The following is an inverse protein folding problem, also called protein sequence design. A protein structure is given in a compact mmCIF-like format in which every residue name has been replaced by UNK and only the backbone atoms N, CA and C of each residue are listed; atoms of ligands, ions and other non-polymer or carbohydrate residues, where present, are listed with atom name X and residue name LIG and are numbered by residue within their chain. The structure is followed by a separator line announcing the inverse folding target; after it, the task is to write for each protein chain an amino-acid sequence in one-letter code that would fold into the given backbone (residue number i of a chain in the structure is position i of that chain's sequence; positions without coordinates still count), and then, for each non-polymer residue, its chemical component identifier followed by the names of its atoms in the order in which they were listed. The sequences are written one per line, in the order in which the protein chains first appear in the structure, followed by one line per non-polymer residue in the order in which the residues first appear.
data_IF_114734167333
#
_entry.id   IF_114734167333
#
_cell.length_a   1.000
_cell.length_b   1.000
_cell.length_c   1.000
_cell.angle_alpha   90.00
_cell.angle_beta   90.00
_cell.angle_gamma   90.00
#
_symmetry.space_group_name_H-M   'P 1'
#
loop_
_entity.id
_entity.type
_entity.pdbx_description
1 polymer ?
#
# COMPACT_ATOMS: atom_id res chain seq x y z
N UNK A 1 -42.22 45.33 11.38
CA UNK A 1 -40.50 44.59 11.33
C UNK A 1 -40.76 43.25 12.30
N UNK A 2 -41.55 42.19 12.05
CA UNK A 2 -41.73 41.04 12.84
C UNK A 2 -40.38 39.70 12.58
N UNK A 3 -39.49 39.81 13.60
CA UNK A 3 -38.71 39.05 13.62
C UNK A 3 -39.30 37.87 14.01
N UNK A 4 -38.76 36.36 12.97
CA UNK A 4 -39.34 35.43 12.77
C UNK A 4 -38.66 34.39 13.51
N UNK A 5 -39.06 33.55 14.30
CA UNK A 5 -37.89 32.93 15.34
C UNK A 5 -37.74 31.54 14.70
N UNK A 6 -36.40 31.04 14.35
CA UNK A 6 -36.02 29.86 13.93
C UNK A 6 -36.37 28.72 15.29
N UNK A 7 -36.64 29.00 15.85
CA UNK A 7 -36.09 27.62 17.30
C UNK A 7 -37.26 27.08 16.55
N UNK A 8 -37.96 26.70 16.06
CA UNK A 8 -38.74 25.13 15.48
C UNK A 8 -39.23 25.02 14.39
N UNK A 9 -38.39 24.97 13.51
CA UNK A 9 -38.68 24.35 12.04
C UNK A 9 -38.05 22.60 12.88
N UNK A 10 -39.26 22.05 12.16
CA UNK A 10 -39.08 20.78 12.06
C UNK A 10 -37.94 20.13 11.68
N UNK A 11 -37.17 19.29 12.09
CA UNK A 11 -35.74 18.39 11.92
C UNK A 11 -36.32 17.60 10.39
N UNK A 12 -36.56 18.41 9.36
CA UNK A 12 -36.81 17.76 8.04
C UNK A 12 -35.57 16.87 7.57
N UNK A 13 -35.33 15.22 7.87
CA UNK A 13 -34.76 14.73 7.65
C UNK A 13 -35.24 14.50 5.90
N UNK A 14 -33.89 14.95 5.40
CA UNK A 14 -33.71 14.87 3.78
C UNK A 14 -33.41 13.70 3.34
N UNK A 15 -34.71 12.40 3.35
CA UNK A 15 -34.42 11.71 2.03
C UNK A 15 -33.57 12.33 1.06
N UNK A 16 -32.42 11.98 0.98
CA UNK A 16 -31.32 12.31 -0.16
C UNK A 16 -31.50 10.95 -0.84
N UNK A 17 -32.47 10.84 -1.96
CA UNK A 17 -32.91 9.80 -2.69
C UNK A 17 -31.58 8.77 -3.29
N UNK A 18 -31.53 7.84 -2.97
CA UNK A 18 -31.50 6.36 -3.82
C UNK A 18 -30.21 6.08 -3.66
N UNK A 19 -28.76 6.81 -3.57
CA UNK A 19 -27.37 6.40 -3.52
C UNK A 19 -27.27 5.87 -2.36
N UNK A 20 -27.14 4.25 -2.41
CA UNK A 20 -26.63 3.10 -1.15
C UNK A 20 -24.99 3.79 -0.74
N UNK A 21 -24.80 4.05 0.22
CA UNK A 21 -23.41 4.44 0.66
C UNK A 21 -22.07 3.71 0.57
N UNK A 22 -21.24 4.41 -0.43
CA UNK A 22 -20.30 3.31 -0.40
C UNK A 22 -19.54 2.30 0.76
N UNK A 23 -19.85 1.06 0.25
CA UNK A 23 -18.96 0.28 1.45
C UNK A 23 -17.23 0.16 1.23
N UNK A 24 -16.28 0.52 1.81
CA UNK A 24 -14.98 0.00 1.75
C UNK A 24 -14.24 -1.16 2.21
N UNK A 25 -13.98 -1.72 1.64
CA UNK A 25 -13.32 -2.80 2.52
C UNK A 25 -11.47 -2.98 2.14
N UNK A 26 -11.25 -3.00 3.66
CA UNK A 26 -9.51 -3.20 3.29
C UNK A 26 -9.25 -4.42 3.70
N UNK A 27 -8.29 -4.82 2.73
CA UNK A 27 -7.70 -6.04 2.82
C UNK A 27 -6.32 -6.58 2.95
N UNK A 28 -5.96 -6.80 4.37
CA UNK A 28 -4.82 -6.09 4.36
C UNK A 28 -4.32 -6.52 5.92
N UNK A 29 -2.72 -5.80 6.35
CA UNK A 29 -2.34 -6.39 7.81
C UNK A 29 -3.01 -4.89 8.60
N UNK A 30 -3.03 -5.00 9.33
CA UNK A 30 -3.73 -3.92 10.49
C UNK A 30 -2.01 -3.24 11.02
N UNK A 31 -1.31 -3.51 9.96
CA UNK A 31 -0.16 -2.05 10.46
C UNK A 31 -0.35 -1.44 9.49
N UNK A 32 -0.53 -1.98 8.24
CA UNK A 32 -0.76 -1.07 6.66
C UNK A 32 -2.30 -0.78 7.05
N UNK A 33 -3.34 -1.06 7.11
CA UNK A 33 -4.68 -0.36 7.60
C UNK A 33 -4.58 -0.21 8.58
N UNK A 34 -4.19 0.56 9.60
CA UNK A 34 -4.78 1.24 10.66
C UNK A 34 -5.79 1.57 11.63
N UNK A 35 -6.76 0.97 12.63
CA UNK A 35 -7.69 1.48 13.00
C UNK A 35 -7.77 2.88 12.97
N UNK A 36 -6.69 3.90 13.12
CA UNK A 36 -6.75 5.52 13.12
C UNK A 36 -7.62 5.59 11.51
N UNK A 37 -6.78 4.85 10.19
CA UNK A 37 -7.00 5.15 9.07
C UNK A 37 -8.37 5.15 8.57
N UNK A 38 -9.22 3.78 9.45
CA UNK A 38 -10.39 3.22 9.16
C UNK A 38 -10.97 4.17 9.69
N UNK A 39 -10.87 4.57 11.13
CA UNK A 39 -11.83 5.94 11.72
C UNK A 39 -11.65 7.05 11.21
N UNK A 40 -10.64 7.46 10.57
CA UNK A 40 -10.75 8.73 9.48
C UNK A 40 -11.27 8.29 8.26
N UNK A 41 -11.37 7.46 7.63
CA UNK A 41 -12.20 7.18 6.22
C UNK A 41 -13.82 7.37 6.60
N UNK A 42 -13.64 6.55 7.53
CA UNK A 42 -15.20 6.66 7.69
C UNK A 42 -16.02 7.79 8.25
N UNK A 43 -15.14 8.76 8.91
CA UNK A 43 -15.65 9.76 9.82
C UNK A 43 -15.51 11.06 8.64
N UNK A 44 -14.51 10.95 7.58
CA UNK A 44 -13.97 12.14 7.01
C UNK A 44 -14.73 12.12 5.65
N UNK A 45 -14.77 10.56 5.38
CA UNK A 45 -15.61 11.18 3.51
C UNK A 45 -16.96 10.84 3.58
N UNK A 46 -17.50 10.40 4.73
CA UNK A 46 -19.23 10.44 4.96
C UNK A 46 -19.87 9.75 3.90
N UNK A 47 -20.46 8.71 4.63
CA UNK A 47 -21.39 7.96 3.55
C UNK A 47 -20.41 6.92 3.16
N UNK A 48 -19.62 6.48 3.73
CA UNK A 48 -18.89 5.27 3.58
C UNK A 48 -18.36 4.55 4.32
N UNK A 49 -18.80 2.89 4.64
CA UNK A 49 -18.80 2.22 5.91
C UNK A 49 -17.42 1.37 5.15
N UNK A 50 -16.13 1.59 6.42
CA UNK A 50 -14.67 1.14 6.31
C UNK A 50 -14.92 -0.33 7.43
N UNK A 51 -13.75 -1.55 6.85
CA UNK A 51 -14.13 -2.33 7.34
C UNK A 51 -12.58 -3.00 7.04
N UNK A 52 -11.92 -3.86 7.64
CA UNK A 52 -10.45 -4.36 7.53
C UNK A 52 -10.84 -6.06 8.03
N UNK A 53 -10.45 -6.55 7.04
CA UNK A 53 -10.17 -7.83 6.71
C UNK A 53 -8.74 -8.28 6.68
N UNK A 54 -8.37 -9.21 7.16
CA UNK A 54 -6.83 -9.99 7.39
C UNK A 54 -6.48 -10.91 6.28
N UNK A 55 -7.52 -11.19 5.41
CA UNK A 55 -7.55 -12.39 4.29
C UNK A 55 -8.29 -12.16 3.37
N UNK A 56 -7.91 -12.68 1.82
CA UNK A 56 -9.39 -12.79 1.42
C UNK A 56 -9.99 -14.03 1.25
N UNK A 57 -9.94 -14.55 2.41
CA UNK A 57 -10.84 -16.22 2.89
C UNK A 57 -11.37 -15.45 3.43
N UNK A 58 -11.60 -14.04 4.23
CA UNK A 58 -12.46 -13.45 4.69
C UNK A 58 -13.20 -12.31 3.96
N UNK A 59 -12.69 -12.02 2.82
CA UNK A 59 -13.58 -11.27 1.73
C UNK A 59 -14.19 -12.53 1.48
N UNK A 60 -14.17 -13.59 0.92
CA UNK A 60 -15.06 -14.67 0.60
C UNK A 60 -16.44 -15.27 1.44
N UNK A 61 -16.01 -15.09 2.78
CA UNK A 61 -16.96 -14.96 3.55
C UNK A 61 -17.94 -14.20 3.78
N UNK A 62 -16.77 -13.34 3.55
CA UNK A 62 -18.20 -12.04 3.43
C UNK A 62 -18.99 -11.67 2.53
N UNK A 63 -18.55 -11.49 1.14
CA UNK A 63 -19.53 -11.52 0.00
C UNK A 63 -20.40 -13.08 0.08
N UNK A 64 -20.01 -14.19 0.41
CA UNK A 64 -21.34 -15.20 0.33
C UNK A 64 -22.14 -15.86 1.46
N UNK A 65 -21.92 -14.46 2.66
CA UNK A 65 -22.98 -14.47 4.10
C UNK A 65 -23.81 -13.08 3.83
N UNK A 66 -22.99 -11.79 3.67
CA UNK A 66 -24.19 -11.04 3.24
C UNK A 66 -24.92 -10.78 1.92
N UNK A 67 -24.16 -11.16 0.69
CA UNK A 67 -24.94 -11.33 -0.48
C UNK A 67 -24.75 -9.53 -0.99
N UNK A 68 -23.89 -9.11 -0.61
CA UNK A 68 -23.76 -7.56 -0.70
C UNK A 68 -21.88 -7.78 -1.19
N UNK A 69 -22.18 -6.58 -2.77
CA UNK A 69 -20.27 -6.50 -2.72
C UNK A 69 -20.20 -5.26 -2.63
N UNK A 70 -19.07 -5.52 -1.98
CA UNK A 70 -18.44 -3.80 -1.62
C UNK A 70 -18.44 -3.14 -3.05
N UNK A 71 -18.49 -1.78 -2.95
CA UNK A 71 -18.53 -0.93 -3.99
C UNK A 71 -17.21 -0.68 -4.44
N UNK A 72 -16.33 -0.65 -2.53
CA UNK A 72 -14.67 -0.52 -3.62
C UNK A 72 -13.90 -1.51 -2.10
N UNK A 73 -12.68 -2.07 -2.74
CA UNK A 73 -12.13 -3.12 -2.40
C UNK A 73 -10.27 -2.44 -2.49
N UNK A 74 -10.08 -2.18 -0.92
CA UNK A 74 -8.62 -1.35 -0.70
C UNK A 74 -7.35 -2.87 -0.43
N UNK A 75 -6.47 -2.75 -1.46
CA UNK A 75 -5.98 -4.47 -0.65
C UNK A 75 -4.12 -4.03 -0.89
N UNK A 76 -3.89 -4.78 0.36
CA UNK A 76 -1.65 -3.87 0.73
C UNK A 76 -1.27 -4.78 -0.26
N UNK A 77 0.06 -4.57 -0.31
CA UNK A 77 0.76 -5.20 -1.18
C UNK A 77 1.10 -6.80 -0.62
N UNK A 78 1.51 -7.05 0.64
CA UNK A 78 1.92 -7.91 1.21
C UNK A 78 0.60 -9.08 0.74
N UNK A 79 -0.63 -8.66 0.94
CA UNK A 79 -1.71 -9.87 1.02
C UNK A 79 -1.69 -9.92 -0.77
N UNK A 80 -1.61 -8.66 -1.28
CA UNK A 80 -1.38 -9.41 -3.40
C UNK A 80 -0.30 -10.24 -3.36
N UNK A 81 0.74 -10.24 -2.86
CA UNK A 81 1.88 -11.06 -2.94
C UNK A 81 1.42 -12.39 -2.76
N UNK A 82 0.80 -12.58 -1.81
CA UNK A 82 0.27 -13.79 -1.68
C UNK A 82 -1.04 -14.74 -2.09
N UNK A 83 -1.40 -14.05 -3.42
CA UNK A 83 -2.62 -13.70 -3.91
C UNK A 83 -2.83 -15.55 -4.80
N UNK A 84 -3.88 -16.06 -4.36
CA UNK A 84 -3.40 -18.15 -4.59
C UNK A 84 -4.91 -17.77 -6.25
N UNK A 85 -5.29 -18.58 -6.80
CA UNK A 85 -5.98 -18.85 -7.98
C UNK A 85 -7.04 -18.33 -7.42
N UNK A 86 -7.87 -19.04 -6.42
CA UNK A 86 -8.64 -19.16 -6.17
C UNK A 86 -9.47 -17.17 -5.44
N UNK A 87 -8.26 -16.75 -4.96
CA UNK A 87 -8.49 -15.05 -4.97
C UNK A 87 -8.76 -14.35 -5.97
N UNK A 88 -7.61 -14.29 -7.34
CA UNK A 88 -7.50 -14.34 -8.57
C UNK A 88 -9.61 -14.39 -8.65
N UNK A 89 -9.37 -15.22 -9.11
CA UNK A 89 -11.58 -15.89 -9.67
C UNK A 89 -12.07 -15.07 -8.56
N UNK A 90 -12.46 -14.30 -7.82
CA UNK A 90 -13.10 -13.94 -6.61
C UNK A 90 -13.21 -12.96 -7.03
N UNK A 91 -11.80 -11.89 -7.41
CA UNK A 91 -11.69 -10.58 -7.63
C UNK A 91 -12.02 -10.70 -8.96
N UNK A 92 -11.99 -11.37 -9.80
CA UNK A 92 -12.88 -11.32 -11.01
C UNK A 92 -14.22 -11.70 -11.00
N UNK A 93 -15.25 -12.04 -10.10
CA UNK A 93 -16.62 -12.52 -10.26
C UNK A 93 -17.14 -11.32 -9.46
N UNK A 94 -16.42 -10.33 -8.63
CA UNK A 94 -17.11 -8.96 -7.81
C UNK A 94 -17.07 -8.01 -8.88
N UNK A 95 -18.17 -8.06 -10.10
CA UNK A 95 -18.58 -7.00 -11.01
C UNK A 95 -18.87 -5.58 -10.57
N UNK A 96 -18.97 -5.33 -9.09
CA UNK A 96 -19.59 -4.07 -8.93
C UNK A 96 -18.73 -3.12 -8.47
N UNK A 97 -17.12 -3.79 -8.17
CA UNK A 97 -16.31 -2.89 -6.87
C UNK A 97 -15.13 -2.61 -7.95
N UNK A 98 -14.97 -1.50 -7.31
CA UNK A 98 -13.48 -0.75 -8.04
C UNK A 98 -12.41 -1.09 -6.78
N UNK A 99 -11.36 -1.45 -7.53
CA UNK A 99 -9.89 -2.03 -7.04
C UNK A 99 -9.19 -0.96 -6.68
N UNK A 100 -8.58 -0.83 -5.63
CA UNK A 100 -7.47 -0.39 -5.01
C UNK A 100 -5.70 -1.06 -4.32
N UNK A 101 -4.76 -0.90 -5.34
CA UNK A 101 -3.96 -1.44 -4.66
C UNK A 101 -3.01 -0.43 -4.13
N UNK A 102 -2.79 -0.96 -2.49
CA UNK A 102 -2.10 0.13 -1.67
C UNK A 102 -0.33 -0.73 -1.80
N UNK A 103 0.67 -0.09 -1.78
CA UNK A 103 1.69 -0.62 -2.26
C UNK A 103 2.98 -0.03 -1.76
N UNK A 104 3.91 -0.19 -1.01
CA UNK A 104 5.29 -0.41 -0.24
C UNK A 104 6.45 -0.36 -1.46
N UNK A 105 6.35 -1.28 -2.97
CA UNK A 105 7.55 -0.97 -3.95
C UNK A 105 6.67 -0.74 -5.11
N UNK A 106 7.22 0.17 -5.71
CA UNK A 106 7.15 0.48 -6.92
C UNK A 106 7.43 -0.33 -7.84
N UNK A 107 7.60 -0.95 -8.10
CA UNK A 107 8.79 -2.16 -8.81
C UNK A 107 7.33 -3.35 -8.57
N UNK A 108 7.29 -3.95 -7.54
CA UNK A 108 5.59 -4.15 -7.56
C UNK A 108 4.38 -3.80 -8.12
N UNK A 109 4.10 -3.15 -7.82
CA UNK A 109 3.18 -2.02 -7.88
C UNK A 109 2.96 -1.58 -9.68
N UNK A 110 4.36 -1.39 -10.49
CA UNK A 110 4.29 -1.11 -12.05
C UNK A 110 4.08 -2.85 -12.34
N UNK A 111 5.07 -3.62 -11.81
CA UNK A 111 4.49 -5.03 -12.74
C UNK A 111 3.16 -5.57 -12.82
N UNK A 112 2.48 -5.36 -11.11
CA UNK A 112 0.84 -5.47 -11.28
C UNK A 112 0.14 -4.25 -12.08
N UNK A 113 0.17 -3.50 -12.11
CA UNK A 113 -0.73 -2.50 -12.63
C UNK A 113 -0.34 -3.00 -14.61
N UNK A 114 0.97 -3.67 -14.70
CA UNK A 114 1.22 -3.93 -16.48
C UNK A 114 0.74 -5.61 -16.75
N UNK A 115 0.42 -5.93 -15.64
CA UNK A 115 -0.14 -7.24 -15.58
C UNK A 115 -1.52 -7.40 -15.97
N UNK A 116 -1.87 -7.68 -17.80
CA UNK A 116 -2.97 -7.32 -18.38
C UNK A 116 -4.41 -8.27 -17.91
N UNK A 117 -3.97 -9.25 -17.14
CA UNK A 117 -5.17 -10.13 -16.94
C UNK A 117 -5.85 -9.56 -15.74
N UNK A 118 -5.76 -8.63 -14.74
CA UNK A 118 -6.83 -7.49 -14.20
C UNK A 118 -7.25 -6.34 -14.75
N UNK A 119 -6.87 -6.03 -15.80
CA UNK A 119 -7.28 -4.50 -16.73
C UNK A 119 -8.79 -4.51 -16.70
N UNK A 120 -9.65 -5.46 -16.47
CA UNK A 120 -10.63 -5.37 -16.67
C UNK A 120 -11.63 -4.24 -16.14
N UNK A 121 -11.15 -3.45 -14.94
CA UNK A 121 -11.87 -2.58 -14.30
C UNK A 121 -10.87 -1.23 -14.06
N UNK A 122 -11.27 -0.14 -13.32
CA UNK A 122 -10.79 0.70 -12.14
C UNK A 122 -10.13 0.65 -11.59
N UNK A 123 -8.64 0.18 -11.81
CA UNK A 123 -7.74 -0.06 -11.13
C UNK A 123 -7.06 1.13 -10.78
N UNK A 124 -7.04 1.08 -9.29
CA UNK A 124 -6.45 2.45 -8.77
C UNK A 124 -5.04 1.26 -7.75
N UNK A 125 -4.02 2.71 -8.24
CA UNK A 125 -2.56 2.02 -7.74
C UNK A 125 -1.80 3.37 -6.54
N UNK A 126 -1.62 2.91 -5.25
CA UNK A 126 -1.11 4.71 -4.24
C UNK A 126 -0.15 3.60 -3.18
N UNK A 127 0.84 4.44 -2.88
CA UNK A 127 1.58 4.32 -2.09
C UNK A 127 1.15 4.03 -0.69
N UNK A 128 1.46 2.72 0.40
CA UNK A 128 1.00 2.97 1.43
C UNK A 128 1.05 3.99 2.49
N UNK A 129 2.80 4.60 2.43
CA UNK A 129 3.30 6.01 2.79
C UNK A 129 2.75 6.92 2.24
N UNK A 130 1.52 7.66 1.95
CA UNK A 130 1.27 9.04 1.89
C UNK A 130 0.51 9.37 3.27
N UNK A 131 0.48 10.92 2.73
CA UNK A 131 -0.15 11.71 3.83
C UNK A 131 -1.90 11.14 4.13
N UNK A 132 -1.97 11.36 5.04
CA UNK A 132 -3.50 11.01 5.36
C UNK A 132 -5.00 11.46 4.61
N UNK A 133 -4.33 13.11 4.29
CA UNK A 133 -5.86 13.56 3.48
C UNK A 133 -5.37 13.06 1.36
N UNK A 134 -4.05 13.15 2.01
CA UNK A 134 -4.04 12.25 0.11
C UNK A 134 -4.17 11.08 0.26
N UNK A 135 -4.33 10.19 1.06
CA UNK A 135 -5.03 8.65 1.01
C UNK A 135 -6.57 9.14 1.20
N UNK A 136 -7.15 9.80 1.53
CA UNK A 136 -8.53 10.24 2.04
C UNK A 136 -9.29 10.44 0.67
N UNK A 137 -7.84 11.69 -0.07
CA UNK A 137 -8.42 12.07 -1.74
C UNK A 137 -8.61 10.79 -2.06
N UNK A 138 -7.59 9.71 -2.67
CA UNK A 138 -7.52 8.64 -3.36
C UNK A 138 -8.96 7.98 -3.16
N UNK A 139 -9.18 7.29 -1.92
CA UNK A 139 -10.40 6.63 -1.38
C UNK A 139 -11.45 7.49 -2.02
N UNK A 140 -11.42 8.68 -1.77
CA UNK A 140 -12.92 9.52 -1.97
C UNK A 140 -12.97 9.40 -3.72
N UNK A 141 -11.83 9.13 -4.75
CA UNK A 141 -12.01 9.17 -6.25
C UNK A 141 -12.44 7.99 -6.58
N UNK A 142 -11.80 6.61 -5.67
CA UNK A 142 -12.26 5.13 -5.93
C UNK A 142 -13.71 5.25 -5.57
N UNK A 143 -14.23 5.86 -4.37
CA UNK A 143 -15.68 5.11 -4.12
C UNK A 143 -16.33 6.19 -5.00
N UNK A 144 -16.16 7.02 -5.68
CA UNK A 144 -17.15 7.64 -6.86
C UNK A 144 -16.39 6.92 -8.41
N UNK A 145 -16.29 5.84 -8.37
CA UNK A 145 -15.70 5.15 -9.72
C UNK A 145 -14.55 5.71 -10.53
N UNK A 146 -13.45 6.58 -9.96
CA UNK A 146 -12.86 6.96 -10.70
C UNK A 146 -11.53 6.80 -9.94
N UNK A 147 -10.46 6.03 -11.80
CA UNK A 147 -9.37 5.61 -10.84
C UNK A 147 -8.24 6.65 -10.23
N UNK A 148 -7.01 6.02 -9.60
CA UNK A 148 -6.21 7.02 -9.47
C UNK A 148 -4.26 6.42 -9.30
N UNK A 149 -4.33 6.29 -10.44
CA UNK A 149 -2.66 5.61 -10.58
C UNK A 149 -1.42 6.91 -10.29
N UNK A 150 -0.78 6.07 -9.40
CA UNK A 150 0.67 7.01 -9.02
C UNK A 150 1.31 7.40 -10.18
N UNK A 151 2.12 8.30 -10.31
CA UNK A 151 2.71 8.60 -11.94
C UNK A 151 3.43 7.75 -11.63
N UNK A 152 4.59 7.42 -10.72
CA UNK A 152 5.78 6.77 -10.51
C UNK A 152 5.48 5.44 -10.96
N UNK A 153 4.44 5.01 -11.15
CA UNK A 153 3.92 4.03 -11.38
C UNK A 153 3.80 3.88 -13.02
N UNK A 154 2.99 4.46 -13.55
CA UNK A 154 2.88 4.95 -15.10
C UNK A 154 4.32 5.04 -15.69
N UNK A 155 4.94 5.82 -14.82
CA UNK A 155 6.24 6.02 -15.62
C UNK A 155 7.59 5.05 -15.31
N UNK A 156 7.16 4.05 -14.73
CA UNK A 156 8.08 2.86 -14.22
C UNK A 156 8.64 2.11 -15.23
N UNK A 157 9.64 2.33 -15.89
CA UNK A 157 10.61 1.48 -16.58
C UNK A 157 11.27 0.33 -15.67
N UNK A 158 10.85 -0.68 -16.45
CA UNK A 158 11.91 -1.87 -15.91
C UNK A 158 13.20 -1.76 -15.55
N UNK A 159 13.47 -1.45 -14.37
CA UNK A 159 15.32 -1.79 -13.89
C UNK A 159 15.58 -2.46 -14.39
N UNK A 160 16.74 -2.13 -14.79
CA UNK A 160 18.14 -3.28 -14.98
C UNK A 160 17.54 -4.29 -13.99
N UNK A 161 17.72 -5.30 -14.15
CA UNK A 161 17.86 -6.88 -13.39
C UNK A 161 18.90 -6.84 -11.87
N UNK A 162 20.02 -5.75 -11.81
CA UNK A 162 20.53 -4.76 -10.92
C UNK A 162 19.90 -4.51 -9.84
N UNK A 163 18.75 -3.68 -10.44
CA UNK A 163 18.37 -2.81 -9.06
C UNK A 163 17.00 -3.48 -8.79
N UNK A 164 16.02 -4.55 -9.22
CA UNK A 164 15.12 -5.35 -9.32
C UNK A 164 15.94 -6.40 -8.03
N UNK A 165 16.98 -6.91 -7.94
CA UNK A 165 17.65 -7.62 -6.64
C UNK A 165 17.72 -6.70 -5.52
N UNK A 166 17.80 -5.45 -5.79
CA UNK A 166 17.88 -4.24 -4.04
C UNK A 166 16.50 -4.00 -3.87
N UNK A 167 15.56 -4.09 -4.50
CA UNK A 167 14.04 -3.81 -3.94
C UNK A 167 13.16 -5.41 -3.78
N UNK A 168 13.62 -6.45 -3.98
CA UNK A 168 13.69 -7.49 -3.17
C UNK A 168 13.43 -7.67 -1.75
N UNK A 169 14.59 -6.88 -0.92
CA UNK A 169 14.77 -6.67 0.35
C UNK A 169 14.42 -5.62 0.89
N UNK A 170 13.66 -5.05 -0.07
CA UNK A 170 13.04 -3.63 0.10
C UNK A 170 14.30 -2.45 1.10
N UNK A 171 15.48 -3.01 0.64
CA UNK A 171 16.63 -2.06 0.96
C UNK A 171 16.92 -0.40 0.79
N UNK A 172 16.38 0.35 1.81
CA UNK A 172 17.00 1.83 1.60
C UNK A 172 18.35 2.24 1.23
N UNK A 173 17.96 3.56 0.19
CA UNK A 173 19.42 4.21 -0.68
C UNK A 173 20.50 3.98 -0.06
N UNK A 174 20.33 4.62 1.31
CA UNK A 174 21.58 4.35 2.84
C UNK A 174 21.78 3.40 3.10
N UNK A 175 21.10 2.23 3.21
CA UNK A 175 21.70 0.79 3.72
C UNK A 175 22.21 0.13 2.38
N UNK A 176 21.92 0.44 0.89
CA UNK A 176 23.07 0.02 -0.05
C UNK A 176 24.28 0.59 -0.12
N UNK A 177 23.96 1.85 -0.26
CA UNK A 177 25.54 2.64 -0.20
C UNK A 177 26.61 2.19 1.41
N UNK A 178 26.14 1.69 2.42
CA UNK A 178 27.04 1.46 3.25
C UNK A 178 27.28 -0.79 2.93
N UNK A 179 26.26 -0.89 2.33
CA UNK A 179 26.76 -2.97 1.74
C UNK A 179 27.77 -2.61 1.24
N UNK A 180 27.53 -1.39 0.12
CA UNK A 180 28.15 -1.86 -1.61
C UNK A 180 29.56 -1.12 -0.91
N UNK A 181 29.85 -0.23 0.39
CA UNK A 181 31.40 -0.11 0.86
C UNK A 181 32.03 -1.25 1.95
N UNK A 182 31.14 -2.04 2.36
CA UNK A 182 31.39 -3.10 3.13
C UNK A 182 31.71 -4.10 2.08
N UNK A 183 30.96 -4.77 1.20
CA UNK A 183 31.14 -5.00 -0.09
C UNK A 183 32.55 -4.85 -0.31
N UNK A 184 32.88 -3.42 -0.75
CA UNK A 184 34.43 -3.03 -1.19
C UNK A 184 35.44 -3.36 -0.05
N UNK A 185 35.24 -4.15 1.24
CA UNK A 185 36.05 -4.64 2.41
C UNK A 185 36.19 -3.38 3.38
N UNK A 186 36.11 -2.50 3.07
CA UNK A 186 35.71 -0.89 3.99
C UNK A 186 35.47 -1.06 5.77
N UNK A 187 36.28 -0.83 6.16
CA UNK A 187 35.79 -0.23 7.88
C UNK A 187 35.00 0.52 8.18
N UNK A 188 33.78 0.44 9.18
CA UNK A 188 32.66 0.79 10.08
C UNK A 188 32.94 2.82 9.67
N UNK A 189 34.34 2.86 10.18
CA UNK A 189 34.97 4.34 10.13
C UNK A 189 35.22 5.02 8.80
N UNK A 190 36.06 4.04 8.12
CA UNK A 190 36.06 4.40 6.35
C UNK A 190 34.59 4.93 5.86
N UNK A 191 34.06 4.28 5.90
CA UNK A 191 32.75 4.54 5.38
C UNK A 191 31.31 5.62 6.35
N UNK A 192 31.83 5.51 7.56
CA UNK A 192 31.33 6.90 8.60
C UNK A 192 31.89 8.25 7.69
N UNK A 193 33.61 8.40 7.42
CA UNK A 193 33.97 9.41 6.69
C UNK A 193 33.73 9.50 5.25
N UNK A 194 33.62 8.74 4.44
CA UNK A 194 33.21 8.14 3.14
C UNK A 194 32.00 9.14 2.68
N UNK A 195 30.79 8.78 3.78
CA UNK A 195 29.58 9.40 3.98
C UNK A 195 29.14 9.70 4.60
N UNK A 196 29.56 10.44 5.29
CA UNK A 196 29.46 11.84 6.14
C UNK A 196 28.34 11.70 7.03
N UNK A 197 28.61 10.19 7.94
CA UNK A 197 28.11 9.78 8.93
C UNK A 197 28.76 9.10 10.16
N UNK A 198 28.02 9.60 11.22
CA UNK A 198 29.22 8.71 12.45
C UNK A 198 29.04 6.94 12.60
N UNK A 199 30.23 6.82 13.20
CA UNK A 199 30.01 5.53 13.00
C UNK A 199 28.84 4.56 13.65
N UNK A 200 28.59 4.92 14.78
CA UNK A 200 27.26 4.41 14.97
C UNK A 200 25.84 4.35 14.03
N UNK A 201 25.91 5.69 13.23
CA UNK A 201 24.91 5.16 12.10
C UNK A 201 25.11 4.15 11.25
N UNK A 202 26.39 4.12 10.54
CA UNK A 202 26.80 3.03 10.19
C UNK A 202 26.45 1.55 10.59
N UNK A 203 26.86 1.51 11.84
CA UNK A 203 25.99 0.00 12.21
C UNK A 203 24.99 0.03 12.49
N UNK A 204 24.40 1.10 12.54
CA UNK A 204 22.50 0.73 12.72
C UNK A 204 21.98 0.30 11.18
N UNK A 205 22.87 1.49 10.00
CA UNK A 205 22.34 1.04 8.62
C UNK A 205 22.68 -0.56 8.04
N UNK A 206 23.81 -0.83 8.54
CA UNK A 206 24.53 -2.65 8.48
C UNK A 206 23.65 -3.32 9.06
N UNK A 207 23.04 -3.01 10.24
CA UNK A 207 22.26 -3.50 11.26
C UNK A 207 20.93 -4.31 10.52
N UNK A 208 20.29 -2.94 10.33
CA UNK A 208 18.83 -3.19 9.70
C UNK A 208 19.17 -3.59 8.44
N UNK A 209 19.79 -3.39 7.19
CA UNK A 209 20.18 -4.04 5.92
C UNK A 209 20.97 -5.57 6.30
N UNK A 210 21.32 -5.82 7.00
CA UNK A 210 21.76 -7.49 7.88
C UNK A 210 20.24 -8.03 7.86
N UNK A 211 19.55 -7.40 8.78
CA UNK A 211 18.04 -8.02 9.13
C UNK A 211 17.33 -8.82 7.94
N UNK A 212 17.14 -7.40 6.82
CA UNK A 212 16.52 -7.57 5.96
C UNK A 212 17.11 -8.53 4.31
N UNK A 213 18.22 -8.70 4.82
CA UNK A 213 19.29 -9.75 4.11
C UNK A 213 19.02 -11.03 4.35
N UNK A 214 18.32 -11.17 5.73
CA UNK A 214 18.40 -12.45 6.57
C UNK A 214 20.43 -13.02 6.62
N UNK A 215 20.49 -11.87 7.01
CA UNK A 215 22.67 -12.41 7.43
C UNK A 215 22.96 -12.03 8.58
N UNK A 216 23.77 -12.92 9.63
CA UNK A 216 24.23 -13.10 10.50
C UNK A 216 25.44 -12.13 10.82
N UNK A 217 26.07 -11.95 9.96
CA UNK A 217 27.23 -11.22 10.47
C UNK A 217 27.32 -10.50 9.05
N UNK A 218 28.07 -9.13 8.76
CA UNK A 218 28.60 -8.77 8.22
C UNK A 218 29.61 -9.04 6.74
N UNK A 219 29.98 -9.80 6.91
CA UNK A 219 30.46 -10.63 5.64
C UNK A 219 29.17 -11.57 4.69
N UNK A 220 28.50 -11.80 5.99
CA UNK A 220 27.55 -13.20 5.09
C UNK A 220 26.54 -11.68 4.43
N UNK A 221 26.13 -10.52 5.05
CA UNK A 221 25.68 -9.64 4.28
C UNK A 221 26.34 -9.03 3.29
N UNK A 222 27.60 -8.56 3.77
CA UNK A 222 28.33 -8.66 2.21
C UNK A 222 27.88 -9.38 0.84
N UNK A 223 28.58 -11.02 1.28
CA UNK A 223 28.32 -11.94 0.61
C UNK A 223 26.97 -12.03 -0.36
N UNK A 224 25.87 -11.87 0.21
CA UNK A 224 24.28 -11.85 -0.10
C UNK A 224 24.29 -10.51 -1.07
N UNK A 225 24.74 -9.59 -0.54
CA UNK A 225 24.53 -8.15 -1.02
C UNK A 225 25.09 -8.12 -3.02
N UNK A 226 26.45 -9.19 -2.91
CA UNK A 226 27.02 -9.52 -4.01
C UNK A 226 25.96 -10.17 -5.14
N UNK A 227 25.64 -11.36 -4.14
CA UNK A 227 25.11 -12.33 -5.16
C UNK A 227 23.84 -12.00 -5.93
N UNK A 228 23.25 -11.21 -5.04
CA UNK A 228 22.24 -10.35 -5.49
C UNK A 228 22.37 -9.27 -7.04
N UNK A 229 23.71 -8.61 -6.57
CA UNK A 229 24.02 -7.90 -7.44
C UNK A 229 24.64 -8.32 -8.72
N UNK A 230 24.52 -9.59 -9.06
CA UNK A 230 24.93 -10.47 -10.45
C UNK A 230 24.23 -11.21 -11.15
#
# INVERSE_FOLDING_TARGET
MEVIDISNAPSTQIEVAGLSMPEVIFVGTQRNFSPSLITATTQELGQVIADVLTSFNDLHKLIQQTGHHPTVIIIDEPTLRNLHEADRQLLYEIDAASIGLAYASTTFAAAWYNDHTLRLRSVSVFPLNVRLDVWLSIIRLIAHGAGYVCPEVMLFKEPDPKTLAEDEFCLTQRQIDVLQLVADGQSNKRIADRLGLSVHTVKLHLHNASQRLGARNRTEAAMRYQAVRK
#
